data_IF_989804398989
#
_entry.id   IF_989804398989
#
_cell.length_a   1.000
_cell.length_b   1.000
_cell.length_c   1.000
_cell.angle_alpha   90.00
_cell.angle_beta   90.00
_cell.angle_gamma   90.00
#
_symmetry.space_group_name_H-M   'P 1'
#
loop_
_entity.id
_entity.type
_entity.pdbx_description
1 polymer ?
#
# COMPACT_ATOMS: atom_id res chain seq x y z
N UNK A 1 -28.11 -16.56 17.85
CA UNK A 1 -27.13 -15.85 18.12
C UNK A 1 -26.29 -16.34 16.98
N UNK A 2 -25.75 -15.68 16.10
CA UNK A 2 -24.64 -15.73 15.44
C UNK A 2 -23.24 -15.67 15.85
N UNK A 3 -22.44 -16.68 15.62
CA UNK A 3 -21.72 -16.95 15.96
C UNK A 3 -20.31 -15.73 15.67
N UNK A 4 -19.15 -15.10 15.81
CA UNK A 4 -18.64 -13.61 15.66
C UNK A 4 -17.99 -14.65 14.60
N UNK A 5 -17.51 -13.68 13.65
CA UNK A 5 -16.46 -14.67 12.40
C UNK A 5 -14.87 -14.67 13.08
N UNK A 6 -13.75 -15.70 12.43
CA UNK A 6 -12.80 -16.44 12.74
C UNK A 6 -11.81 -14.60 12.50
N UNK A 7 -12.05 -14.11 11.62
CA UNK A 7 -11.14 -12.90 11.06
C UNK A 7 -11.47 -11.64 12.48
N UNK A 8 -11.98 -11.46 12.73
CA UNK A 8 -12.32 -10.40 13.92
C UNK A 8 -10.97 -10.91 15.28
N UNK A 9 -10.74 -12.19 15.68
CA UNK A 9 -9.91 -12.90 16.22
C UNK A 9 -8.66 -13.08 16.11
N UNK A 10 -7.54 -12.41 14.70
CA UNK A 10 -6.55 -12.96 14.49
C UNK A 10 -5.45 -11.51 14.86
N UNK A 11 -6.08 -10.52 15.19
CA UNK A 11 -4.71 -9.64 16.30
C UNK A 11 -4.72 -9.55 17.77
N UNK A 12 -4.23 -10.98 18.57
CA UNK A 12 -3.62 -11.07 19.49
C UNK A 12 -2.36 -10.11 19.65
N UNK A 13 -2.14 -8.98 19.81
CA UNK A 13 -1.58 -8.40 20.49
C UNK A 13 0.48 -8.37 20.89
N UNK A 14 0.98 -8.57 19.54
CA UNK A 14 2.07 -8.62 19.79
C UNK A 14 2.78 -7.87 18.65
N UNK A 15 2.54 -6.76 17.67
CA UNK A 15 3.11 -6.40 16.97
C UNK A 15 3.14 -4.68 17.32
N UNK A 16 4.57 -4.87 18.35
CA UNK A 16 4.54 -3.10 19.05
C UNK A 16 5.94 -2.29 19.28
N UNK A 17 6.75 -3.16 18.21
CA UNK A 17 8.20 -2.53 18.02
C UNK A 17 8.02 -2.01 16.46
N UNK A 18 7.23 -2.13 15.37
CA UNK A 18 7.31 -1.73 14.34
C UNK A 18 6.15 -0.45 13.61
N UNK A 19 5.44 0.08 15.31
CA UNK A 19 4.42 0.31 14.51
C UNK A 19 4.56 2.35 14.53
N UNK A 20 5.51 2.19 15.00
CA UNK A 20 5.60 3.83 15.26
C UNK A 20 6.23 4.38 14.35
N UNK A 21 7.66 3.45 13.78
CA UNK A 21 8.00 3.82 12.45
C UNK A 21 7.37 3.84 11.26
N UNK A 22 6.23 2.71 11.56
CA UNK A 22 5.39 2.35 10.65
C UNK A 22 4.21 3.97 10.43
N UNK A 23 3.85 3.66 11.66
CA UNK A 23 3.01 4.97 11.40
C UNK A 23 2.83 6.30 11.14
N UNK A 24 4.84 6.44 11.74
CA UNK A 24 5.41 7.37 10.56
C UNK A 24 5.37 7.74 9.18
N UNK A 25 5.92 6.58 8.59
CA UNK A 25 5.94 6.46 7.30
C UNK A 25 4.44 6.79 6.55
N UNK A 26 3.47 6.39 7.29
CA UNK A 26 1.85 6.51 6.61
C UNK A 26 1.85 7.79 6.84
N UNK A 27 2.47 8.68 7.94
CA UNK A 27 1.95 10.47 7.96
C UNK A 27 2.65 10.73 6.56
N UNK A 28 3.69 10.62 6.45
CA UNK A 28 4.83 11.08 5.83
C UNK A 28 4.17 10.52 3.90
N UNK A 29 3.78 9.48 3.70
CA UNK A 29 2.87 9.15 2.25
C UNK A 29 1.98 9.88 1.93
N UNK A 30 0.85 10.14 3.76
CA UNK A 30 -0.19 11.24 3.42
C UNK A 30 -0.12 12.55 2.84
N UNK A 31 1.04 12.68 3.36
CA UNK A 31 1.32 14.43 3.14
C UNK A 31 2.10 14.42 1.79
N UNK A 32 2.60 13.71 1.48
CA UNK A 32 3.35 13.88 0.10
C UNK A 32 2.09 13.37 -1.08
N UNK A 33 1.15 12.70 -0.81
CA UNK A 33 -0.12 12.59 -1.45
C UNK A 33 -0.55 14.08 -1.41
N UNK A 34 -1.04 14.48 0.04
CA UNK A 34 -1.67 15.72 -0.48
C UNK A 34 -0.85 17.02 -0.96
N UNK A 35 0.15 16.47 -0.71
CA UNK A 35 0.94 17.95 -1.83
C UNK A 35 1.57 17.27 -2.74
N UNK A 36 0.26 16.45 -3.86
CA UNK A 36 0.51 15.85 -4.87
C UNK A 36 1.95 15.65 -5.46
N UNK A 37 2.45 15.01 -4.60
CA UNK A 37 3.74 14.29 -5.01
C UNK A 37 3.29 12.57 -5.45
N UNK A 38 2.43 12.34 -6.04
CA UNK A 38 1.72 11.01 -6.89
C UNK A 38 2.26 10.78 -8.18
N UNK A 39 2.16 9.29 -8.31
CA UNK A 39 1.86 8.70 -9.45
C UNK A 39 0.32 8.45 -10.30
N UNK A 40 0.55 9.63 -11.46
CA UNK A 40 -0.99 9.36 -11.82
C UNK A 40 -1.23 7.93 -12.14
N UNK A 41 -2.52 7.27 -12.32
CA UNK A 41 -3.05 5.84 -12.07
C UNK A 41 -2.63 5.52 -13.77
N UNK A 42 -3.08 6.45 -14.38
CA UNK A 42 -2.95 5.91 -16.12
C UNK A 42 -1.20 5.34 -16.46
N UNK A 43 -0.54 5.98 -15.92
CA UNK A 43 0.88 5.39 -15.35
C UNK A 43 1.74 4.44 -14.84
N UNK A 44 0.75 4.15 -13.78
CA UNK A 44 1.26 2.70 -12.89
C UNK A 44 0.16 1.95 -13.99
N UNK A 45 -1.07 2.01 -14.51
CA UNK A 45 -1.57 1.36 -15.34
C UNK A 45 -0.91 0.33 -16.45
N UNK A 46 -0.28 1.32 -17.25
CA UNK A 46 -0.07 1.14 -17.96
C UNK A 46 1.22 0.29 -17.95
N UNK A 47 1.66 0.42 -16.96
CA UNK A 47 3.12 0.03 -16.18
C UNK A 47 2.99 -1.75 -15.99
N UNK A 48 1.99 -2.10 -15.20
CA UNK A 48 1.37 -3.08 -14.76
C UNK A 48 1.07 -3.79 -15.96
N UNK A 49 0.29 -3.35 -17.39
CA UNK A 49 0.00 -3.99 -18.11
C UNK A 49 1.33 -4.76 -19.18
N UNK A 50 2.26 -4.00 -18.93
CA UNK A 50 3.20 -4.11 -19.77
C UNK A 50 4.00 -5.87 -19.52
N UNK A 51 4.20 -5.25 -17.95
CA UNK A 51 5.00 -7.08 -17.56
C UNK A 51 4.56 -8.19 -18.04
N UNK A 52 5.59 -8.87 -17.93
CA UNK A 52 5.35 -10.20 -19.22
C UNK A 52 4.91 -10.22 -20.56
N UNK A 53 5.11 -9.23 -20.99
CA UNK A 53 5.47 -8.92 -22.52
C UNK A 53 6.43 -8.56 -22.96
N UNK A 54 7.04 -8.66 -24.20
CA UNK A 54 8.20 -8.46 -24.99
C UNK A 54 8.83 -6.98 -25.14
N UNK A 55 7.47 -6.21 -24.02
CA UNK A 55 8.21 -4.81 -24.41
C UNK A 55 7.60 -4.21 -23.18
N UNK A 56 7.91 -4.86 -21.95
CA UNK A 56 7.75 -4.14 -20.46
C UNK A 56 8.31 -3.00 -20.09
N UNK A 57 7.50 -2.04 -19.14
CA UNK A 57 8.28 -0.69 -19.06
C UNK A 57 9.24 -0.90 -17.65
N UNK A 58 9.37 0.36 -18.11
CA UNK A 58 10.61 0.99 -16.64
C UNK A 58 8.97 1.22 -15.51
N UNK A 59 9.28 1.11 -14.09
CA UNK A 59 8.40 1.51 -13.02
C UNK A 59 8.61 3.11 -13.37
N UNK A 60 6.98 2.94 -13.13
CA UNK A 60 6.63 5.34 -13.17
C UNK A 60 7.63 5.92 -11.93
N UNK A 61 7.94 6.95 -12.49
CA UNK A 61 8.27 8.43 -11.41
C UNK A 61 7.33 9.10 -11.24
#
# INVERSE_FOLDING_TARGET
MAKPHPADQSCDRSCDSGTEAFADAVREGLADADAGQVVPYEKVRRWLLSWGTDRELPPPA
#
